data_IF_363029166174
#
_entry.id   IF_363029166174
#
_cell.length_a   1.000
_cell.length_b   1.000
_cell.length_c   1.000
_cell.angle_alpha   90.00
_cell.angle_beta   90.00
_cell.angle_gamma   90.00
#
_symmetry.space_group_name_H-M   'P 1'
#
loop_
_entity.id
_entity.type
_entity.pdbx_description
1 polymer ?
#
# COMPACT_ATOMS: atom_id res chain seq x y z
N UNK A 1 -3.56 40.13 -9.26
CA UNK A 1 -4.60 38.62 -9.03
C UNK A 1 -5.10 37.78 -10.31
N UNK A 2 -4.46 38.06 -11.57
CA UNK A 2 -4.45 37.38 -12.76
C UNK A 2 -3.35 36.88 -12.78
N UNK A 3 -1.79 37.32 -12.70
CA UNK A 3 -0.92 37.02 -12.72
C UNK A 3 -0.26 35.66 -11.79
N UNK A 4 -1.38 35.95 -10.16
CA UNK A 4 -0.98 34.88 -9.30
C UNK A 4 -1.80 33.66 -9.92
N UNK A 5 -2.77 33.40 -10.28
CA UNK A 5 -3.50 32.06 -10.89
C UNK A 5 -2.41 31.77 -11.67
N UNK A 6 -1.65 32.37 -12.11
CA UNK A 6 -0.99 32.21 -13.51
C UNK A 6 0.33 31.18 -13.12
N UNK A 7 0.74 31.45 -12.14
CA UNK A 7 1.91 31.14 -11.29
C UNK A 7 1.62 29.89 -10.77
N UNK A 8 0.08 29.59 -10.22
CA UNK A 8 -0.29 28.58 -9.53
C UNK A 8 -0.55 27.37 -10.49
N UNK A 9 -1.05 27.67 -11.43
CA UNK A 9 -1.27 26.74 -12.25
C UNK A 9 -0.09 26.55 -13.24
N UNK A 10 0.89 27.46 -13.29
CA UNK A 10 2.28 26.42 -14.29
C UNK A 10 2.83 25.55 -12.65
N UNK A 11 2.94 26.04 -11.78
CA UNK A 11 4.05 25.00 -10.80
C UNK A 11 2.57 23.78 -10.67
N UNK A 12 1.82 23.45 -10.98
CA UNK A 12 0.42 22.36 -11.22
C UNK A 12 1.38 21.42 -11.91
N UNK A 13 2.00 21.54 -13.17
CA UNK A 13 2.13 21.36 -14.08
C UNK A 13 3.87 20.61 -14.41
N UNK A 14 4.90 21.06 -13.39
CA UNK A 14 5.58 20.78 -13.01
C UNK A 14 5.92 19.40 -11.74
N UNK A 15 5.30 18.57 -11.34
CA UNK A 15 4.95 17.97 -10.29
C UNK A 15 4.50 16.69 -10.81
N UNK A 16 4.90 16.17 -12.30
CA UNK A 16 4.14 14.81 -12.49
C UNK A 16 5.30 14.40 -13.33
N UNK A 17 6.69 14.76 -12.97
CA UNK A 17 7.99 13.46 -13.66
C UNK A 17 7.88 12.61 -12.60
N UNK A 18 6.49 11.28 -12.61
CA UNK A 18 6.64 10.35 -12.39
C UNK A 18 7.99 9.70 -12.79
N UNK A 19 8.80 9.73 -12.16
CA UNK A 19 10.35 8.62 -12.84
C UNK A 19 9.47 6.80 -12.12
N UNK A 20 9.34 6.05 -13.14
CA UNK A 20 8.61 4.67 -12.77
C UNK A 20 9.74 4.22 -11.98
N UNK A 21 10.14 4.16 -10.75
CA UNK A 21 10.90 3.04 -10.24
C UNK A 21 10.25 2.34 -9.26
N UNK A 22 10.83 1.07 -9.53
CA UNK A 22 9.75 0.06 -8.78
C UNK A 22 9.68 0.58 -7.18
N UNK A 23 8.42 -0.03 -6.81
CA UNK A 23 8.33 0.32 -5.02
C UNK A 23 9.21 -0.51 -4.29
N UNK A 24 9.39 -0.28 -3.28
CA UNK A 24 10.38 -1.06 -2.12
C UNK A 24 9.48 -1.21 -0.76
N UNK A 25 9.47 -2.42 -0.91
CA UNK A 25 8.33 -3.23 0.36
C UNK A 25 8.95 -4.12 1.33
N UNK A 26 8.26 -4.08 2.34
CA UNK A 26 8.61 -5.30 3.65
C UNK A 26 8.18 -6.75 2.71
N UNK A 27 8.87 -7.56 2.91
CA UNK A 27 8.93 -9.09 2.40
C UNK A 27 8.77 -10.22 3.55
N UNK A 28 7.95 -11.10 3.62
CA UNK A 28 8.39 -12.29 4.65
C UNK A 28 6.43 -12.77 4.37
N UNK A 29 6.83 -14.26 4.67
CA UNK A 29 5.74 -14.94 4.95
C UNK A 29 5.44 -15.91 5.99
N UNK A 30 5.00 -15.46 7.09
CA UNK A 30 4.87 -16.37 8.50
C UNK A 30 3.56 -17.59 8.32
N UNK A 31 3.49 -18.20 8.73
CA UNK A 31 2.75 -19.13 8.93
C UNK A 31 2.58 -19.63 10.90
N UNK A 32 1.44 -18.94 11.73
CA UNK A 32 1.54 -19.69 13.16
C UNK A 32 2.79 -19.07 13.51
N UNK A 33 3.40 -17.79 13.22
CA UNK A 33 4.63 -17.20 14.19
C UNK A 33 6.12 -17.99 13.61
N UNK A 34 6.12 -18.41 12.34
CA UNK A 34 7.15 -19.06 12.16
C UNK A 34 8.01 -18.08 11.75
N UNK A 35 7.81 -16.85 11.36
CA UNK A 35 8.27 -15.53 11.24
C UNK A 35 7.98 -14.49 12.37
N UNK A 36 8.23 -14.56 13.66
CA UNK A 36 7.69 -13.46 14.31
C UNK A 36 7.96 -11.98 14.21
N UNK A 37 9.17 -11.86 13.07
CA UNK A 37 9.32 -10.25 12.70
C UNK A 37 8.39 -10.06 11.68
N UNK A 38 8.06 -10.89 10.89
CA UNK A 38 6.45 -10.64 10.11
C UNK A 38 5.17 -10.53 10.68
N UNK A 39 5.18 -10.80 12.02
CA UNK A 39 3.58 -10.51 13.05
C UNK A 39 4.08 -9.17 13.14
N UNK A 40 2.97 -8.72 13.98
CA UNK A 40 2.80 -7.37 14.28
C UNK A 40 2.79 -7.93 16.16
N UNK A 41 3.61 -6.81 16.97
CA UNK A 41 3.99 -5.41 16.35
C UNK A 41 5.47 -5.52 15.70
N UNK A 42 4.90 -4.99 14.30
CA UNK A 42 6.01 -4.95 13.09
C UNK A 42 7.67 -4.61 14.00
N UNK A 43 8.62 -4.94 13.70
CA UNK A 43 9.98 -4.77 14.11
C UNK A 43 10.86 -4.50 12.01
N UNK A 44 11.09 -3.21 11.69
CA UNK A 44 11.55 -2.67 10.52
C UNK A 44 12.85 -3.38 10.05
N UNK A 45 13.93 -3.17 11.37
CA UNK A 45 15.27 -3.56 11.75
C UNK A 45 15.38 -5.47 11.68
N UNK A 46 14.66 -6.00 11.60
CA UNK A 46 14.43 -7.59 11.62
C UNK A 46 13.18 -7.99 10.28
N UNK A 47 13.33 -7.23 9.70
CA UNK A 47 12.63 -7.40 8.69
C UNK A 47 13.23 -7.30 7.56
N UNK A 48 12.75 -8.35 6.38
CA UNK A 48 13.70 -8.16 4.99
C UNK A 48 12.60 -6.92 3.94
N UNK A 49 13.40 -5.93 4.14
CA UNK A 49 13.38 -5.14 3.20
C UNK A 49 14.10 -4.90 1.99
N UNK A 50 13.18 -5.19 0.80
CA UNK A 50 13.79 -5.37 -0.83
C UNK A 50 13.05 -3.92 -1.36
N UNK A 51 14.58 -3.42 -1.36
CA UNK A 51 14.46 -2.07 -2.59
C UNK A 51 14.21 -2.27 -3.84
N UNK A 52 13.46 -1.65 -5.00
CA UNK A 52 12.84 -1.85 -6.29
C UNK A 52 12.40 -2.91 -6.48
N UNK A 53 11.47 -3.57 -5.94
CA UNK A 53 11.23 -5.11 -5.77
C UNK A 53 10.70 -5.15 -7.45
N UNK A 54 11.01 -6.40 -7.88
CA UNK A 54 10.21 -6.79 -9.56
C UNK A 54 9.44 -8.10 -9.19
N UNK A 55 8.63 -8.29 -9.60
CA UNK A 55 7.92 -9.77 -9.35
C UNK A 55 7.05 -9.95 -10.44
N UNK A 56 6.83 -11.46 -11.07
CA UNK A 56 6.24 -11.82 -11.85
C UNK A 56 4.70 -11.43 -12.43
N UNK A 57 4.65 -11.52 -14.07
CA UNK A 57 3.67 -10.76 -14.16
C UNK A 57 2.60 -12.13 -14.66
N UNK A 58 1.54 -12.83 -14.62
CA UNK A 58 0.92 -13.90 -15.49
C UNK A 58 0.59 -13.72 -17.48
N UNK A 59 1.33 -14.54 -17.57
CA UNK A 59 1.39 -14.74 -18.90
C UNK A 59 2.43 -13.77 -19.68
N UNK A 60 2.95 -13.10 -19.03
CA UNK A 60 4.54 -12.38 -19.95
C UNK A 60 5.79 -13.30 -19.28
N UNK A 61 6.78 -12.89 -19.82
CA UNK A 61 8.14 -13.99 -19.52
C UNK A 61 9.00 -12.31 -18.64
N UNK A 62 9.42 -13.25 -17.67
CA UNK A 62 10.42 -12.06 -16.80
C UNK A 62 9.83 -10.94 -15.78
N UNK A 63 10.66 -10.14 -14.70
CA UNK A 63 10.12 -9.69 -13.83
C UNK A 63 10.06 -8.17 -14.31
N UNK A 64 8.67 -7.76 -13.27
CA UNK A 64 8.18 -6.03 -13.89
C UNK A 64 8.54 -5.50 -12.92
N UNK A 65 8.64 -4.13 -12.74
CA UNK A 65 8.47 -3.00 -11.45
C UNK A 65 7.66 -3.49 -10.68
N UNK A 66 7.16 -3.37 -9.24
CA UNK A 66 6.33 -3.20 -8.93
C UNK A 66 5.67 -2.02 -7.99
N UNK A 67 4.53 -1.76 -8.10
CA UNK A 67 3.66 -0.44 -7.70
C UNK A 67 3.15 -0.87 -6.21
N UNK A 68 2.98 -1.36 -5.96
CA UNK A 68 1.99 -1.60 -4.06
C UNK A 68 2.88 -2.55 -3.67
N UNK A 69 2.52 -2.24 -2.11
CA UNK A 69 3.18 -2.77 -1.12
C UNK A 69 1.76 -3.83 -0.39
N UNK A 70 1.45 -4.51 -0.34
CA UNK A 70 0.27 -5.76 0.56
C UNK A 70 1.06 -5.75 1.87
N UNK A 71 -0.33 -5.73 2.81
CA UNK A 71 -0.17 -6.55 3.69
C UNK A 71 -1.59 -7.12 4.28
N UNK A 72 -1.17 -9.01 3.98
CA UNK A 72 -1.96 -9.76 4.05
C UNK A 72 -2.11 -10.07 5.73
N UNK A 73 -3.44 -10.23 6.76
CA UNK A 73 -3.04 -11.07 8.01
C UNK A 73 -4.58 -11.59 8.02
N UNK A 74 -4.57 -12.80 8.12
CA UNK A 74 -5.38 -13.62 8.73
C UNK A 74 -5.71 -15.04 9.16
N UNK A 75 -6.69 -15.68 9.02
CA UNK A 75 -6.48 -17.25 9.83
C UNK A 75 -7.24 -17.87 8.76
N UNK A 76 -6.58 -19.05 8.38
CA UNK A 76 -6.96 -20.37 7.66
C UNK A 76 -8.21 -21.07 8.57
N UNK A 77 -9.18 -20.71 7.40
CA UNK A 77 -10.61 -20.61 7.61
C UNK A 77 -10.66 -22.54 8.42
N UNK A 78 -9.84 -23.51 8.01
CA UNK A 78 -9.98 -24.64 8.30
C UNK A 78 -8.98 -25.20 10.06
N UNK A 79 -7.77 -24.55 9.74
CA UNK A 79 -6.93 -24.95 10.89
C UNK A 79 -6.91 -24.19 11.87
N UNK A 80 -7.48 -22.56 11.81
CA UNK A 80 -7.34 -21.64 12.47
C UNK A 80 -5.83 -21.10 12.78
N UNK A 81 -4.78 -21.34 11.59
CA UNK A 81 -3.49 -20.77 11.64
C UNK A 81 -3.26 -19.35 11.40
N UNK A 82 -3.01 -18.92 12.05
CA UNK A 82 -2.45 -17.28 11.35
C UNK A 82 -1.74 -16.77 10.89
N UNK A 83 -1.65 -16.21 9.45
CA UNK A 83 -1.01 -15.80 8.37
C UNK A 83 -0.77 -14.79 8.56
N UNK A 84 0.63 -13.89 8.54
CA UNK A 84 0.82 -12.97 7.72
C UNK A 84 2.14 -12.82 6.20
N UNK A 85 1.13 -11.94 5.86
CA UNK A 85 1.84 -12.38 4.70
C UNK A 85 2.59 -10.47 4.02
N UNK A 86 4.12 -10.54 3.88
CA UNK A 86 3.72 -8.95 3.21
C UNK A 86 4.99 -9.32 1.83
N UNK A 87 4.41 -8.26 0.60
CA UNK A 87 4.94 -9.15 -0.50
C UNK A 87 4.39 -7.30 -1.43
N UNK A 88 5.73 -7.50 -2.19
CA UNK A 88 5.39 -6.63 -3.62
C UNK A 88 4.15 -7.10 -4.53
N UNK A 89 3.10 -6.28 -4.94
CA UNK A 89 2.64 -6.56 -6.19
C UNK A 89 2.54 -5.52 -7.13
N UNK A 90 2.16 -5.93 -8.50
CA UNK A 90 2.08 -5.08 -9.65
C UNK A 90 0.59 -4.35 -9.43
N UNK A 91 -0.59 -4.77 -9.21
CA UNK A 91 -1.83 -4.18 -9.11
C UNK A 91 -2.62 -4.09 -7.66
N UNK A 92 -3.04 -3.31 -7.65
CA UNK A 92 -4.08 -2.95 -6.24
C UNK A 92 -4.87 -4.03 -6.00
N UNK A 93 -4.69 -4.51 -4.92
CA UNK A 93 -5.73 -5.68 -4.61
C UNK A 93 -6.91 -5.17 -3.43
N UNK A 94 -6.80 -3.95 -3.28
CA UNK A 94 -7.76 -3.05 -2.85
C UNK A 94 -7.42 -3.42 -0.92
N UNK A 95 -7.93 -2.48 -0.19
CA UNK A 95 -8.33 -3.08 0.82
C UNK A 95 -9.69 -3.37 1.17
N UNK A 96 -9.25 -4.57 1.91
CA UNK A 96 -10.59 -5.73 1.87
C UNK A 96 -10.65 -6.87 2.84
N UNK A 97 -11.45 -7.09 3.62
CA UNK A 97 -11.40 -8.08 4.66
C UNK A 97 -12.71 -9.04 4.38
N UNK A 98 -12.13 -9.95 4.70
CA UNK A 98 -13.32 -11.22 4.36
C UNK A 98 -12.52 -12.65 4.53
N UNK A 99 -13.57 -13.58 3.62
CA UNK A 99 -13.12 -14.65 3.48
C UNK A 99 -12.73 -15.14 2.15
N UNK A 100 -11.05 -15.04 1.85
CA UNK A 100 -10.30 -15.39 0.43
C UNK A 100 -9.72 -16.53 0.18
N UNK A 101 -9.20 -16.94 -1.04
CA UNK A 101 -7.96 -17.77 -1.07
C UNK A 101 -6.79 -16.76 -1.71
N UNK A 102 -6.12 -17.64 -0.97
CA UNK A 102 -4.50 -17.21 -0.95
C UNK A 102 -3.37 -18.33 -1.06
N UNK A 103 -2.85 -18.49 -2.08
CA UNK A 103 -2.33 -19.84 -2.93
C UNK A 103 -3.59 -20.77 -2.78
N UNK A 104 -2.89 -21.84 -1.82
CA UNK A 104 -3.78 -23.11 -1.51
C UNK A 104 -4.59 -23.17 -0.14
N UNK A 105 -4.77 -22.04 0.33
CA UNK A 105 -5.30 -21.59 1.47
C UNK A 105 -6.39 -20.71 1.13
N UNK A 106 -7.24 -20.98 2.12
CA UNK A 106 -8.62 -20.31 1.92
C UNK A 106 -8.50 -19.46 3.71
N UNK A 107 -8.21 -18.16 3.83
CA UNK A 107 -7.70 -17.31 4.75
C UNK A 107 -9.10 -16.60 5.18
N UNK A 108 -9.51 -16.12 6.45
CA UNK A 108 -10.38 -15.45 6.87
C UNK A 108 -9.58 -13.95 7.49
N UNK A 109 -9.65 -13.26 7.05
CA UNK A 109 -8.89 -12.35 7.35
C UNK A 109 -9.25 -10.60 6.46
N UNK A 110 -7.60 -9.68 6.55
CA UNK A 110 -7.49 -8.52 5.13
C UNK A 110 -6.66 -8.81 4.54
N UNK A 111 -7.01 -8.20 3.33
CA UNK A 111 -5.76 -7.83 2.78
C UNK A 111 -5.86 -5.75 2.33
N UNK A 112 -4.51 -5.73 2.83
CA UNK A 112 -4.48 -3.82 2.94
C UNK A 112 -3.61 -3.59 2.08
N UNK A 113 -3.51 -3.10 0.35
CA UNK A 113 -2.63 -2.32 0.26
C UNK A 113 -2.58 -0.86 -0.29
N UNK A 114 -1.08 -0.26 -0.08
CA UNK A 114 -0.56 1.15 -0.46
C UNK A 114 0.61 0.95 -1.15
N UNK A 115 1.07 2.55 -1.49
CA UNK A 115 1.86 2.41 -2.72
C UNK A 115 2.98 3.76 -3.15
N UNK A 116 3.32 3.60 -1.59
CA UNK A 116 4.65 4.27 -1.02
C UNK A 116 5.60 3.25 -1.03
N UNK A 117 6.95 3.35 -0.21
CA UNK A 117 7.81 2.89 0.40
C UNK A 117 7.92 2.30 1.57
N UNK A 118 7.54 0.94 1.94
CA UNK A 118 7.93 0.32 3.35
C UNK A 118 6.84 0.96 3.59
N UNK A 119 5.66 0.91 3.37
CA UNK A 119 4.08 1.49 3.93
C UNK A 119 3.30 0.08 4.31
N UNK A 120 4.00 -1.42 3.47
CA UNK A 120 2.92 -2.41 4.71
C UNK A 120 3.83 -2.48 6.02
N UNK A 121 4.74 -1.77 6.51
CA UNK A 121 4.62 -2.12 7.83
C UNK A 121 3.63 -1.86 8.96
N UNK A 122 2.95 -0.78 8.58
CA UNK A 122 1.48 0.00 9.48
C UNK A 122 0.77 -1.50 9.59
N UNK A 123 -0.12 -0.93 10.92
CA UNK A 123 -1.04 -1.79 11.68
C UNK A 123 -2.21 -1.01 11.11
N UNK A 124 -2.07 -0.12 10.96
CA UNK A 124 -3.66 0.82 10.56
C UNK A 124 -4.12 1.09 9.00
N UNK A 125 -5.12 1.92 8.53
CA UNK A 125 -5.25 2.20 7.53
C UNK A 125 -4.91 3.47 7.71
N UNK A 126 -4.14 4.84 7.42
CA UNK A 126 -3.62 5.59 7.62
C UNK A 126 -4.59 6.77 6.74
N UNK A 127 -5.76 7.33 6.89
CA UNK A 127 -6.68 8.15 5.73
C UNK A 127 -5.93 8.94 6.43
N UNK A 128 -5.38 9.65 5.17
CA UNK A 128 -4.91 11.12 5.19
C UNK A 128 -5.66 12.50 5.83
N UNK A 129 -5.96 13.19 7.17
CA UNK A 129 -6.51 13.65 7.77
C UNK A 129 -6.19 15.11 7.31
N UNK A 130 -5.03 15.19 6.59
CA UNK A 130 -4.69 16.45 5.63
C UNK A 130 -5.78 16.67 4.65
N UNK A 131 -6.01 15.75 3.93
CA UNK A 131 -6.74 15.69 2.41
C UNK A 131 -8.06 16.40 2.95
N UNK A 132 -8.79 15.73 4.02
CA UNK A 132 -10.08 15.82 4.56
C UNK A 132 -9.83 17.50 4.69
N UNK A 133 -9.39 17.65 5.47
CA UNK A 133 -9.18 19.61 6.22
C UNK A 133 -8.76 20.45 5.03
N UNK A 134 -8.29 20.18 3.95
CA UNK A 134 -7.77 20.76 2.68
C UNK A 134 -9.32 20.73 1.80
N UNK A 135 -9.50 19.78 1.44
CA UNK A 135 -11.03 19.84 1.11
C UNK A 135 -11.74 20.66 1.33
N UNK A 136 -12.35 20.55 3.11
CA UNK A 136 -12.99 21.63 3.44
C UNK A 136 -12.84 22.83 3.38
N UNK A 137 -11.98 23.07 4.11
CA UNK A 137 -11.34 24.36 3.49
C UNK A 137 -11.54 25.31 2.52
N UNK A 138 -11.25 24.47 1.18
CA UNK A 138 -11.36 25.49 -0.27
C UNK A 138 -13.09 25.54 -0.60
N UNK A 139 -13.58 24.18 -0.01
CA UNK A 139 -15.18 24.24 -0.31
C UNK A 139 -16.30 25.40 0.54
N UNK A 140 -15.42 25.50 2.17
CA UNK A 140 -16.19 26.68 2.89
C UNK A 140 -15.67 28.39 1.97
N UNK A 141 -14.13 28.03 1.18
CA UNK A 141 -13.93 29.07 0.60
C UNK A 141 -14.47 29.68 -0.49
N UNK A 142 -15.08 28.56 -1.25
CA UNK A 142 -15.94 28.61 -2.25
C UNK A 142 -17.41 29.40 -1.79
N UNK A 143 -18.00 28.94 -0.71
CA UNK A 143 -19.08 29.11 -0.21
C UNK A 143 -19.49 30.89 0.63
N UNK A 144 -17.96 31.35 0.88
CA UNK A 144 -17.94 32.25 1.03
C UNK A 144 -17.71 33.60 0.14
N UNK A 145 -18.03 33.09 -1.22
CA UNK A 145 -17.13 33.60 -2.24
C UNK A 145 -18.83 34.28 -2.83
N UNK A 146 -19.55 33.43 -2.62
CA UNK A 146 -21.38 32.81 -3.60
C UNK A 146 -21.94 34.10 -2.39
#
# INVERSE_FOLDING_TARGET
MLHFFTLTTLSIFLQRINQGYAISCYECNSKNGTDRNCHDPFHPAMSTYTEGCKVPKEGHIGQFPANFCIKVIGKTVHTEEEHVIRACVLENMDNQCGVFRFESDTLQGCILTCDYDGCNRSTTLHQSIFLLLTTTSILFLILIRF
#
